data_IF_257649811541
#
_entry.id   IF_257649811541
#
_cell.length_a   1.000
_cell.length_b   1.000
_cell.length_c   1.000
_cell.angle_alpha   90.00
_cell.angle_beta   90.00
_cell.angle_gamma   90.00
#
_symmetry.space_group_name_H-M   'P 1'
#
loop_
_entity.id
_entity.type
_entity.pdbx_description
1 polymer ?
#
# COMPACT_ATOMS: atom_id res chain seq x y z
N UNK A 1 18.45 34.32 16.48
CA UNK A 1 18.26 34.47 16.10
C UNK A 1 18.22 32.86 15.47
N UNK A 2 18.32 33.12 15.64
CA UNK A 2 18.63 32.58 15.06
C UNK A 2 18.55 32.02 14.62
N UNK A 3 18.56 32.08 13.97
CA UNK A 3 18.94 31.04 13.29
C UNK A 3 18.97 31.12 13.17
N UNK A 4 18.60 30.75 13.01
CA UNK A 4 19.25 30.84 12.37
C UNK A 4 19.60 30.47 11.29
N UNK A 5 19.26 30.41 11.84
CA UNK A 5 20.76 31.06 10.95
C UNK A 5 20.24 30.02 9.57
N UNK A 6 20.70 30.42 8.43
CA UNK A 6 20.90 30.56 7.49
C UNK A 6 21.99 29.11 6.99
N UNK A 7 20.72 28.26 6.97
CA UNK A 7 21.73 26.68 6.93
C UNK A 7 22.01 26.81 5.28
N UNK A 8 22.91 26.22 4.87
CA UNK A 8 23.19 25.78 3.64
C UNK A 8 22.46 24.78 2.94
N UNK A 9 22.33 25.24 1.67
CA UNK A 9 21.29 25.00 1.04
C UNK A 9 21.22 22.91 1.20
N UNK A 10 22.85 22.58 0.61
CA UNK A 10 22.38 21.23 0.78
C UNK A 10 22.33 20.50 2.29
N UNK A 11 23.23 20.83 3.17
CA UNK A 11 22.75 20.36 4.64
C UNK A 11 21.26 20.51 5.01
N UNK A 12 20.22 21.58 4.31
CA UNK A 12 18.83 21.71 4.51
C UNK A 12 18.23 20.21 3.82
N UNK A 13 18.51 20.44 2.36
CA UNK A 13 18.03 18.99 1.62
C UNK A 13 18.27 18.37 2.30
N UNK A 14 19.67 17.60 2.87
CA UNK A 14 20.11 16.16 2.99
C UNK A 14 18.76 16.28 4.62
N UNK A 15 19.26 16.94 4.94
CA UNK A 15 18.36 17.08 6.64
C UNK A 15 16.44 16.92 5.87
N UNK A 16 16.51 17.15 5.25
CA UNK A 16 14.90 17.07 4.43
C UNK A 16 14.64 15.44 4.58
N UNK A 17 15.13 15.39 3.51
CA UNK A 17 15.60 13.97 3.13
C UNK A 17 15.59 13.15 3.58
N UNK A 18 16.89 13.04 5.06
CA UNK A 18 16.47 12.12 5.62
C UNK A 18 15.21 11.96 6.82
N UNK A 19 14.61 13.36 7.11
CA UNK A 19 13.49 13.02 8.10
C UNK A 19 12.57 12.67 7.22
N UNK A 20 11.92 12.88 5.84
CA UNK A 20 11.04 12.40 4.91
C UNK A 20 11.34 11.03 5.30
N UNK A 21 12.66 10.40 4.84
CA UNK A 21 13.07 9.31 4.81
C UNK A 21 12.56 8.26 6.29
N UNK A 22 12.94 8.93 7.24
CA UNK A 22 12.02 8.34 8.75
C UNK A 22 10.83 8.17 8.88
N UNK A 23 10.00 9.43 8.48
CA UNK A 23 8.72 9.59 8.14
C UNK A 23 7.75 8.39 7.77
N UNK A 24 8.85 7.87 6.52
CA UNK A 24 7.94 7.45 5.30
C UNK A 24 7.98 5.61 5.73
N UNK A 25 9.19 5.65 6.31
CA UNK A 25 9.71 4.67 7.32
C UNK A 25 8.58 4.10 8.45
N UNK A 26 8.05 4.97 9.02
CA UNK A 26 7.30 5.06 9.86
C UNK A 26 5.66 4.59 9.69
N UNK A 27 5.68 5.68 8.25
CA UNK A 27 4.22 5.56 7.52
C UNK A 27 3.85 3.57 6.96
N UNK A 28 5.06 3.07 6.70
CA UNK A 28 5.39 1.31 6.17
C UNK A 28 4.94 0.87 7.23
N UNK A 29 5.85 1.02 8.45
CA UNK A 29 5.42 0.10 9.49
C UNK A 29 3.94 0.02 10.15
N UNK A 30 3.27 1.20 10.49
CA UNK A 30 2.01 1.50 10.68
C UNK A 30 0.81 1.05 9.73
N UNK A 31 1.37 1.21 8.74
CA UNK A 31 0.48 0.33 7.45
C UNK A 31 0.43 -1.47 7.15
N UNK A 32 2.19 -1.80 7.89
CA UNK A 32 2.23 -3.04 7.58
C UNK A 32 1.68 -3.67 8.93
N UNK A 33 2.11 -2.86 10.16
CA UNK A 33 1.62 -3.82 11.19
C UNK A 33 0.11 -4.23 11.35
N UNK A 34 0.30 -5.39 11.92
CA UNK A 34 -1.56 -6.27 12.11
C UNK A 34 -2.20 -5.66 10.51
N UNK A 35 -1.81 -5.31 9.35
CA UNK A 35 -1.96 -5.82 8.30
C UNK A 35 -2.73 -4.34 8.51
N UNK A 36 -2.72 -3.32 8.67
CA UNK A 36 -3.97 -1.96 9.30
C UNK A 36 -4.11 -1.61 7.71
N UNK A 37 -3.58 -2.08 6.20
CA UNK A 37 -4.14 -1.34 4.85
C UNK A 37 -5.68 -2.18 4.58
N UNK A 38 -5.52 -3.08 5.57
CA UNK A 38 -7.27 -3.79 5.58
C UNK A 38 -7.95 -2.69 5.79
N UNK A 39 -8.06 -1.79 6.47
CA UNK A 39 -9.14 -1.12 7.24
C UNK A 39 -9.27 -0.14 5.43
N UNK A 40 -10.57 0.04 5.38
CA UNK A 40 -10.74 0.40 4.29
C UNK A 40 -10.64 2.61 4.76
N UNK A 41 -10.85 2.64 5.67
CA UNK A 41 -10.71 3.98 6.32
C UNK A 41 -9.33 4.30 6.61
N UNK A 42 -8.13 3.25 6.19
CA UNK A 42 -7.06 3.91 6.57
C UNK A 42 -6.16 5.38 5.93
N UNK A 43 -6.70 6.44 6.09
CA UNK A 43 -6.19 7.68 5.51
C UNK A 43 -4.78 8.29 6.41
N UNK A 44 -4.75 8.82 4.99
CA UNK A 44 -3.01 9.57 5.35
C UNK A 44 -3.26 10.83 6.78
N UNK A 45 -4.89 11.21 6.86
CA UNK A 45 -5.29 12.28 7.92
C UNK A 45 -5.17 11.09 9.08
N UNK A 46 -5.30 9.86 9.42
CA UNK A 46 -5.57 9.01 10.54
C UNK A 46 -4.10 9.49 11.02
N UNK A 47 -3.53 8.52 9.92
CA UNK A 47 -1.51 8.51 9.98
C UNK A 47 -0.83 9.61 10.79
N UNK A 48 -1.11 10.93 9.87
CA UNK A 48 -0.42 12.14 10.47
C UNK A 48 -1.11 12.35 11.80
N UNK A 49 -2.38 11.99 12.21
CA UNK A 49 -2.63 12.25 13.64
C UNK A 49 -1.62 11.06 14.96
N UNK A 50 -1.88 9.96 14.51
CA UNK A 50 -0.95 9.01 15.07
C UNK A 50 0.65 9.50 15.28
N UNK A 51 0.71 9.92 14.36
CA UNK A 51 2.41 10.34 13.80
C UNK A 51 2.82 11.61 14.39
N UNK A 52 1.62 12.06 14.80
CA UNK A 52 1.55 13.31 15.37
C UNK A 52 2.64 14.22 14.28
N UNK A 53 1.92 14.31 13.02
CA UNK A 53 2.93 15.35 12.21
C UNK A 53 1.53 15.51 11.26
N UNK A 54 1.61 16.66 10.43
CA UNK A 54 0.64 16.84 9.48
C UNK A 54 0.35 16.17 8.26
N UNK A 55 -0.64 15.92 7.76
CA UNK A 55 -0.91 15.04 6.46
C UNK A 55 0.10 15.95 5.78
N UNK A 56 0.36 16.99 5.26
CA UNK A 56 1.07 17.26 4.12
C UNK A 56 2.23 16.82 3.86
N UNK A 57 2.92 16.36 5.45
CA UNK A 57 4.13 15.61 5.84
C UNK A 57 4.07 14.08 5.05
N UNK A 58 2.86 13.75 5.44
CA UNK A 58 2.37 12.27 5.14
C UNK A 58 2.61 12.04 3.67
N UNK A 59 2.16 12.89 2.90
CA UNK A 59 1.74 13.05 1.08
C UNK A 59 3.35 13.45 0.65
N UNK A 60 4.14 14.24 1.46
CA UNK A 60 5.31 14.48 0.85
C UNK A 60 6.42 13.29 0.93
N UNK A 61 6.42 13.03 2.32
CA UNK A 61 7.11 11.41 2.02
C UNK A 61 6.58 10.82 1.57
N UNK A 62 5.61 9.90 1.10
CA UNK A 62 5.49 9.15 0.40
C UNK A 62 5.56 9.40 -1.30
N UNK A 63 5.05 10.77 -1.36
CA UNK A 63 5.62 11.15 -2.78
C UNK A 63 7.41 11.37 -3.22
N UNK A 64 8.20 11.54 -1.68
CA UNK A 64 9.25 11.54 -2.10
C UNK A 64 9.94 9.84 -2.48
N UNK A 65 9.26 9.26 -1.56
CA UNK A 65 10.45 7.95 -1.11
C UNK A 65 9.13 6.88 -1.93
N UNK A 66 8.15 6.55 -2.07
CA UNK A 66 7.38 5.66 -3.19
C UNK A 66 7.32 6.05 -4.35
N UNK A 67 7.43 6.96 -4.85
CA UNK A 67 7.48 7.71 -6.05
C UNK A 67 6.07 7.91 -6.47
N UNK A 68 4.67 8.01 -5.59
CA UNK A 68 3.47 8.21 -6.06
C UNK A 68 2.60 8.63 -5.14
N UNK A 69 1.02 8.58 -5.14
CA UNK A 69 0.87 9.07 -3.64
C UNK A 69 0.09 8.09 -2.87
N UNK A 70 -0.52 8.99 -1.72
CA UNK A 70 -0.28 7.72 -0.69
C UNK A 70 -1.72 6.48 -0.85
N UNK A 71 -2.06 6.99 -1.72
CA UNK A 71 -4.04 6.09 -1.80
C UNK A 71 -2.75 4.44 -2.70
N UNK A 72 -1.89 5.28 -4.15
CA UNK A 72 -1.54 4.11 -4.49
C UNK A 72 -0.32 3.31 -3.52
N UNK A 73 0.30 3.71 -2.65
CA UNK A 73 1.09 3.29 -1.42
C UNK A 73 0.19 2.16 -0.75
N UNK A 74 -1.28 2.71 -0.21
CA UNK A 74 -1.95 1.63 0.41
C UNK A 74 -2.32 1.06 -0.93
N UNK A 75 -2.63 1.10 -1.92
CA UNK A 75 -3.26 -0.06 -2.49
C UNK A 75 -2.31 -0.96 -2.84
N UNK A 76 -0.54 -1.00 -3.11
CA UNK A 76 0.03 -2.14 -3.46
C UNK A 76 -0.09 -2.46 -2.16
N UNK A 77 -0.36 -2.50 -1.00
CA UNK A 77 -0.17 -3.33 -0.05
C UNK A 77 -1.34 -4.34 -0.10
N UNK A 78 -2.95 -3.59 -0.44
CA UNK A 78 -4.02 -4.41 -0.22
C UNK A 78 -4.10 -5.44 -1.72
N UNK A 79 -3.39 -5.27 -2.78
CA UNK A 79 -2.80 -5.19 -4.04
C UNK A 79 -2.24 -6.55 -4.15
N UNK A 80 -0.94 -6.40 -3.27
CA UNK A 80 -0.47 -7.69 -2.80
C UNK A 80 -1.19 -8.68 -1.98
N UNK A 81 -1.44 -8.69 -0.88
CA UNK A 81 -2.34 -9.17 -0.44
C UNK A 81 -3.32 -10.14 -1.03
N UNK A 82 -4.02 -9.30 -2.27
CA UNK A 82 -5.31 -9.96 -2.46
C UNK A 82 -4.64 -10.72 -3.76
N UNK A 83 -3.24 -10.81 -4.22
CA UNK A 83 -2.33 -11.62 -5.44
C UNK A 83 -2.65 -13.55 -4.76
N UNK A 84 -1.65 -13.20 -3.07
CA UNK A 84 -1.43 -14.12 -2.37
C UNK A 84 -3.05 -14.96 -2.28
N UNK A 85 -4.02 -13.94 -1.92
CA UNK A 85 -5.24 -15.04 -1.29
C UNK A 85 -5.69 -15.44 -2.84
N UNK A 86 -6.01 -14.54 -3.53
CA UNK A 86 -5.96 -15.40 -4.94
C UNK A 86 -5.25 -16.54 -5.35
N UNK A 87 -4.26 -16.99 -5.50
CA UNK A 87 -3.40 -17.92 -5.57
C UNK A 87 -3.68 -19.47 -4.45
N UNK A 88 -4.15 -18.88 -3.07
CA UNK A 88 -4.01 -19.80 -2.49
C UNK A 88 -5.25 -20.69 -2.20
N UNK A 89 -4.87 -22.01 -1.98
CA UNK A 89 -6.08 -22.91 -1.82
C UNK A 89 -7.10 -22.79 -0.87
N UNK A 90 -6.82 -21.94 0.04
CA UNK A 90 -7.07 -21.43 1.17
C UNK A 90 -8.31 -20.91 0.78
N UNK A 91 -8.33 -20.01 0.21
CA UNK A 91 -9.26 -18.84 -0.36
C UNK A 91 -10.20 -19.59 -1.86
N UNK A 92 -10.43 -20.30 -2.04
CA UNK A 92 -11.27 -20.85 -3.11
C UNK A 92 -12.30 -20.62 -3.10
N UNK A 93 -12.75 -21.05 -1.84
CA UNK A 93 -14.10 -20.80 -1.50
C UNK A 93 -15.00 -19.12 -1.44
N UNK A 94 -13.62 -18.36 -1.64
CA UNK A 94 -14.32 -16.84 -2.30
C UNK A 94 -13.74 -16.29 -2.90
N UNK A 95 -14.73 -15.52 -3.57
CA UNK A 95 -15.02 -14.70 -5.00
C UNK A 95 -14.15 -14.06 -4.80
N UNK A 96 -13.42 -13.08 -6.17
CA UNK A 96 -12.59 -12.80 -6.22
C UNK A 96 -12.65 -11.03 -5.64
N UNK A 97 -14.37 -11.00 -6.03
CA UNK A 97 -14.62 -9.36 -5.47
C UNK A 97 -14.50 -9.46 -3.42
N UNK A 98 -14.97 -11.07 -3.06
CA UNK A 98 -14.86 -10.97 -1.63
C UNK A 98 -13.17 -10.77 -0.83
N UNK A 99 -12.61 -11.14 -1.73
CA UNK A 99 -10.85 -11.08 -1.38
C UNK A 99 -10.32 -9.53 -1.48
N UNK A 100 -11.39 -9.11 -2.97
CA UNK A 100 -10.67 -7.53 -2.56
C UNK A 100 -11.40 -6.84 -1.52
N UNK A 101 -12.51 -7.25 -0.81
CA UNK A 101 -12.78 -6.57 0.03
C UNK A 101 -12.14 -6.95 1.52
N UNK A 102 -11.72 -8.37 1.50
CA UNK A 102 -11.09 -8.60 2.55
C UNK A 102 -9.13 -8.09 2.55
N UNK A 103 -8.98 -7.57 1.37
CA UNK A 103 -7.76 -6.77 1.52
C UNK A 103 -7.87 -5.66 1.79
N UNK A 104 -9.00 -4.97 1.76
CA UNK A 104 -8.70 -3.56 2.51
C UNK A 104 -9.84 -2.66 1.52
N UNK A 105 -10.02 -3.09 -0.22
CA UNK A 105 -10.83 -2.44 -0.79
C UNK A 105 -12.32 -1.38 -0.25
N UNK A 106 -12.67 -0.45 -0.59
CA UNK A 106 -13.06 -0.29 -0.16
C UNK A 106 -15.10 -0.74 -1.12
N UNK A 107 -14.38 -1.17 -2.53
CA UNK A 107 -15.20 -1.44 -2.99
C UNK A 107 -15.03 -2.59 -4.53
N UNK A 108 -15.46 -3.09 -4.88
CA UNK A 108 -15.24 -3.43 -6.25
C UNK A 108 -14.85 -2.91 -7.56
N UNK A 109 -15.45 -1.88 -7.52
CA UNK A 109 -14.63 -1.21 -8.77
C UNK A 109 -13.60 -0.55 -8.29
N UNK A 110 -13.51 -0.20 -7.04
CA UNK A 110 -11.98 0.46 -6.58
C UNK A 110 -11.01 -0.60 -6.70
N UNK A 111 -11.40 -2.14 -6.52
CA UNK A 111 -10.22 -3.22 -6.75
C UNK A 111 -10.07 -3.71 -7.71
N UNK A 112 -10.56 -3.89 -8.71
CA UNK A 112 -10.96 -4.09 -10.05
C UNK A 112 -9.91 -2.76 -10.92
N UNK A 113 -10.29 -1.87 -10.41
CA UNK A 113 -9.22 -0.23 -11.24
C UNK A 113 -8.42 -1.19 -11.01
N UNK A 114 -7.73 -0.68 -9.29
CA UNK A 114 -6.41 -0.53 -8.75
C UNK A 114 -5.53 -2.10 -9.86
N UNK A 115 -6.46 -3.46 -9.64
CA UNK A 115 -5.60 -4.64 -9.87
C UNK A 115 -5.36 -4.57 -11.39
N UNK A 116 -6.23 -4.06 -12.42
CA UNK A 116 -5.87 -4.09 -13.80
C UNK A 116 -4.83 -3.11 -13.73
N UNK A 117 -4.98 -1.73 -13.37
CA UNK A 117 -3.68 -1.38 -13.34
C UNK A 117 -2.57 -1.67 -12.93
N UNK A 118 -2.42 -2.49 -12.24
CA UNK A 118 -1.00 -2.97 -11.16
C UNK A 118 -0.58 -4.06 -12.23
N UNK A 119 -1.93 -4.90 -12.66
CA UNK A 119 -1.43 -6.70 -13.31
C UNK A 119 -2.07 -6.76 -14.85
N UNK A 120 -2.60 -5.90 -15.29
CA UNK A 120 -3.20 -5.64 -16.60
C UNK A 120 -4.08 -6.55 -16.72
N UNK A 121 -4.42 -6.83 -15.95
CA UNK A 121 -5.47 -8.10 -16.30
C UNK A 121 -7.05 -7.97 -15.23
N UNK A 122 -7.83 -9.00 -14.74
CA UNK A 122 -8.81 -8.59 -14.04
C UNK A 122 -8.27 -9.75 -12.33
N UNK A 123 -8.89 -9.62 -12.05
CA UNK A 123 -8.70 -10.21 -10.30
C UNK A 123 -9.20 -12.19 -10.80
N UNK A 124 -10.43 -12.03 -11.59
CA UNK A 124 -10.61 -13.34 -12.13
C UNK A 124 -9.30 -14.06 -13.41
N UNK A 125 -9.13 -13.09 -14.10
CA UNK A 125 -8.34 -13.81 -14.64
C UNK A 125 -6.96 -13.74 -14.67
N UNK A 126 -6.43 -13.51 -13.19
CA UNK A 126 -5.27 -13.61 -12.65
C UNK A 126 -5.34 -15.01 -11.48
N UNK A 127 -6.64 -15.22 -11.20
CA UNK A 127 -6.89 -16.21 -10.14
C UNK A 127 -6.84 -17.73 -11.16
N UNK A 128 -7.30 -17.71 -12.55
CA UNK A 128 -7.58 -18.22 -13.53
C UNK A 128 -5.98 -19.45 -13.74
N UNK A 129 -5.30 -17.73 -14.37
CA UNK A 129 -4.03 -17.97 -14.89
C UNK A 129 -2.69 -18.74 -13.84
N UNK A 130 -3.19 -18.31 -12.18
CA UNK A 130 -2.16 -18.78 -11.12
C UNK A 130 -2.58 -20.03 -11.23
N UNK A 131 -4.60 -20.76 -10.99
CA UNK A 131 -4.74 -22.21 -11.01
C UNK A 131 -4.12 -23.37 -12.06
N UNK A 132 -4.02 -22.56 -12.95
CA UNK A 132 -3.69 -23.58 -14.18
C UNK A 132 -1.62 -23.70 -14.12
N UNK A 133 -1.01 -22.49 -13.61
CA UNK A 133 0.22 -23.17 -13.41
C UNK A 133 0.62 -23.76 -12.45
N UNK A 134 -0.20 -23.95 -11.18
CA UNK A 134 -0.25 -24.26 -9.57
C UNK A 134 -0.21 -25.52 -10.11
N UNK A 135 0.97 -26.74 -9.26
CA UNK A 135 0.59 -27.70 -9.90
C UNK A 135 -0.92 -28.57 -9.08
N UNK A 136 -0.86 -29.59 -9.33
CA UNK A 136 -2.62 -30.23 -9.01
C UNK A 136 -2.24 -30.56 -7.38
N UNK A 137 -3.12 -30.84 -6.97
CA UNK A 137 -2.89 -31.25 -5.65
C UNK A 137 -2.72 -32.86 -5.73
N UNK A 138 -3.23 -33.16 -6.72
CA UNK A 138 -2.92 -35.00 -7.11
C UNK A 138 -1.52 -35.29 -7.58
N UNK A 139 -0.83 -34.07 -8.11
CA UNK A 139 0.75 -34.02 -8.47
C UNK A 139 1.93 -33.82 -7.48
N UNK A 140 1.34 -33.42 -6.35
CA UNK A 140 1.47 -32.95 -5.00
C UNK A 140 2.15 -34.50 -4.12
#
# INVERSE_FOLDING_TARGET
MKQQGPTPTTGSRANRHARLLKLYQAITKKLSTGRRYRDPHCCALCLAQELNVSQRDILNAVATHFGDNYNALVNSYRLRDAQKMLRSARHTQFTAEEIGLMSGFCSRQSFYAAFNRAFHCTPKQYRTAANATAPSPKDA
#
